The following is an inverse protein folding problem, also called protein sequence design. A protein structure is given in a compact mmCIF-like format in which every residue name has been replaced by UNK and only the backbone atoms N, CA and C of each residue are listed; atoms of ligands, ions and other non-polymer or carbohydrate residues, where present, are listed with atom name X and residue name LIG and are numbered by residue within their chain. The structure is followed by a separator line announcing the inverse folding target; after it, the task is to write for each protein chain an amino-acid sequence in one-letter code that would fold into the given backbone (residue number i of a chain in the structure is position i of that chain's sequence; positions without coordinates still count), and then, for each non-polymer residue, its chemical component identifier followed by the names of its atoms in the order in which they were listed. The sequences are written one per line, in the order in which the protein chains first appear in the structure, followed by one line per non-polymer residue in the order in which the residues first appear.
data_IF_930423793458
#
_entry.id   IF_930423793458
#
_cell.length_a   1.000
_cell.length_b   1.000
_cell.length_c   1.000
_cell.angle_alpha   90.00
_cell.angle_beta   90.00
_cell.angle_gamma   90.00
#
_symmetry.space_group_name_H-M   'P 1'
#
loop_
_entity.id
_entity.type
_entity.pdbx_description
1 polymer ?
#
# COMPACT_ATOMS: atom_id res chain seq x y z
N UNK A 1 -22.71 7.06 1.03
CA UNK A 1 -22.50 6.51 -0.18
C UNK A 1 -21.25 6.26 -0.65
N UNK A 2 -20.23 5.04 -0.99
CA UNK A 2 -18.84 5.31 -1.74
C UNK A 2 -19.08 5.96 -2.62
N UNK A 3 -18.41 6.71 -3.71
CA UNK A 3 -18.35 6.75 -5.10
C UNK A 3 -17.82 5.66 -5.80
N UNK A 4 -18.68 5.32 -6.67
CA UNK A 4 -18.24 4.29 -8.04
C UNK A 4 -16.94 3.89 -8.61
N UNK A 5 -15.95 5.58 -8.70
CA UNK A 5 -15.03 5.40 -9.29
C UNK A 5 -14.22 4.95 -8.31
N UNK A 6 -14.69 5.34 -6.72
CA UNK A 6 -13.05 4.17 -5.84
C UNK A 6 -13.60 3.34 -5.56
N UNK A 7 -14.89 2.63 -5.93
CA UNK A 7 -15.33 1.41 -5.46
C UNK A 7 -14.88 0.56 -6.79
N UNK A 8 -14.87 0.62 -7.81
CA UNK A 8 -14.52 0.21 -9.15
C UNK A 8 -13.09 0.84 -9.34
N UNK A 9 -12.10 1.83 -9.03
CA UNK A 9 -10.66 1.90 -9.35
C UNK A 9 -9.75 0.49 -9.45
N UNK A 10 -9.97 -0.31 -8.83
CA UNK A 10 -8.91 -1.49 -7.61
C UNK A 10 -8.63 -2.39 -9.26
N UNK A 11 -10.03 -2.51 -9.57
CA UNK A 11 -9.88 -3.54 -10.98
C UNK A 11 -8.93 -2.63 -12.35
N UNK A 12 -9.10 -1.88 -12.36
CA UNK A 12 -8.24 -0.96 -13.21
C UNK A 12 -6.74 -1.12 -12.82
N UNK A 13 -6.75 -0.43 -11.54
CA UNK A 13 -5.05 -0.49 -11.23
C UNK A 13 -4.45 -1.63 -11.01
N UNK A 14 -5.10 -2.71 -11.12
CA UNK A 14 -4.30 -3.96 -10.93
C UNK A 14 -4.04 -4.66 -12.65
N UNK A 15 -5.23 -4.00 -13.25
CA UNK A 15 -5.02 -4.19 -14.85
C UNK A 15 -3.44 -3.38 -15.42
N UNK A 16 -3.60 -2.32 -15.06
CA UNK A 16 -2.41 -1.32 -14.72
C UNK A 16 -1.45 -2.14 -14.48
N UNK A 17 -1.18 -2.75 -13.53
CA UNK A 17 -0.28 -3.83 -12.86
C UNK A 17 0.58 -4.69 -13.89
N UNK A 18 -0.64 -5.54 -14.14
CA UNK A 18 -0.38 -6.67 -15.04
C UNK A 18 0.33 -5.94 -16.30
N UNK A 19 -0.44 -4.92 -17.05
CA UNK A 19 -0.04 -4.53 -18.17
C UNK A 19 1.97 -3.95 -17.99
N UNK A 20 2.05 -3.11 -17.02
CA UNK A 20 3.42 -2.86 -16.99
C UNK A 20 3.98 -4.00 -16.44
N UNK A 21 4.33 -4.61 -15.97
CA UNK A 21 4.89 -5.90 -15.97
C UNK A 21 5.27 -7.22 -17.34
N UNK A 22 4.09 -6.71 -17.83
CA UNK A 22 4.43 -7.38 -19.43
C UNK A 22 5.35 -6.61 -20.18
N UNK A 23 4.97 -5.31 -20.21
CA UNK A 23 6.24 -4.30 -20.72
C UNK A 23 7.37 -4.62 -20.32
N UNK A 24 7.61 -4.52 -19.10
CA UNK A 24 8.82 -5.09 -18.52
C UNK A 24 9.82 -6.69 -18.66
N UNK A 25 8.64 -7.74 -19.21
CA UNK A 25 9.35 -8.72 -18.62
C UNK A 25 9.57 -8.75 -17.50
N UNK A 26 9.62 -8.65 -16.00
CA UNK A 26 10.02 -8.72 -15.07
C UNK A 26 8.75 -9.48 -14.45
N UNK A 27 9.67 -9.83 -13.20
CA UNK A 27 8.23 -10.71 -12.04
C UNK A 27 8.71 -9.88 -11.06
N UNK A 28 7.53 -8.87 -10.53
CA UNK A 28 7.82 -8.36 -9.42
C UNK A 28 8.49 -9.20 -7.92
N UNK A 29 9.18 -8.40 -7.31
CA UNK A 29 9.88 -9.16 -6.34
C UNK A 29 10.95 -10.07 -6.32
N UNK A 30 11.17 -10.71 -7.54
CA UNK A 30 11.88 -11.41 -7.59
C UNK A 30 13.78 -11.21 -7.86
N UNK A 31 13.79 -9.92 -8.09
CA UNK A 31 15.06 -9.93 -8.37
C UNK A 31 15.52 -9.78 -6.64
N UNK A 32 14.81 -8.89 -5.89
CA UNK A 32 15.49 -8.43 -4.38
C UNK A 32 14.80 -9.21 -3.77
N UNK A 33 14.17 -10.71 -3.84
CA UNK A 33 13.73 -11.88 -2.74
C UNK A 33 14.67 -12.16 -2.39
N UNK A 34 16.03 -12.64 -2.71
CA UNK A 34 17.19 -13.29 -2.55
C UNK A 34 18.09 -12.64 -1.08
N UNK A 35 18.06 -10.95 -1.57
CA UNK A 35 18.66 -10.13 -1.17
C UNK A 35 18.36 -9.72 -0.06
N UNK A 36 16.85 -9.76 -0.03
CA UNK A 36 16.35 -9.75 1.00
C UNK A 36 16.18 -10.73 2.23
N UNK A 37 16.41 -11.72 1.90
CA UNK A 37 16.11 -13.01 2.80
C UNK A 37 17.45 -13.03 3.40
N UNK A 38 18.50 -12.94 2.71
CA UNK A 38 20.31 -12.84 3.39
C UNK A 38 20.06 -11.42 4.22
N UNK A 39 19.55 -10.00 3.72
CA UNK A 39 19.41 -9.29 4.94
C UNK A 39 18.66 -9.54 6.31
N UNK A 40 17.61 -9.66 5.41
CA UNK A 40 16.77 -10.58 6.93
C UNK A 40 17.19 -11.72 8.24
N UNK A 41 17.95 -12.51 7.38
CA UNK A 41 18.85 -13.53 8.14
C UNK A 41 20.07 -13.06 8.55
N UNK A 42 20.59 -11.98 8.61
CA UNK A 42 21.74 -11.29 9.10
C UNK A 42 21.11 -10.70 10.26
N UNK A 43 20.40 -9.74 10.20
CA UNK A 43 19.46 -9.08 10.89
C UNK A 43 18.86 -9.98 12.11
N UNK A 44 18.55 -10.88 11.99
CA UNK A 44 17.97 -12.31 13.22
C UNK A 44 19.26 -12.46 14.10
N UNK A 45 20.55 -12.93 13.08
CA UNK A 45 21.16 -13.29 13.36
C UNK A 45 22.32 -12.25 14.62
N UNK A 46 22.15 -10.86 14.02
CA UNK A 46 22.56 -9.80 14.66
C UNK A 46 21.16 -9.52 16.49
N UNK A 47 20.44 -10.15 16.00
CA UNK A 47 18.93 -9.97 17.24
C UNK A 47 19.45 -10.98 18.52
N UNK A 48 19.97 -12.49 17.77
CA UNK A 48 19.81 -13.63 18.66
C UNK A 48 21.53 -13.66 19.32
N UNK A 49 22.56 -13.01 18.48
CA UNK A 49 23.37 -12.61 19.23
C UNK A 49 23.85 -11.76 20.37
N UNK A 50 22.90 -10.65 19.87
CA UNK A 50 22.84 -9.46 21.40
C UNK A 50 21.88 -10.28 22.44
N UNK A 51 21.24 -11.14 22.40
CA UNK A 51 19.79 -11.21 22.99
C UNK A 51 20.31 -12.45 23.97
N UNK A 52 21.33 -13.60 23.08
CA UNK A 52 21.27 -14.61 23.45
C UNK A 52 20.49 -15.54 23.48
N UNK A 53 18.90 -15.70 22.84
CA UNK A 53 18.41 -16.13 22.71
C UNK A 53 17.69 -16.14 21.61
N UNK A 54 17.52 -17.23 21.12
CA UNK A 54 17.08 -18.05 19.78
C UNK A 54 15.76 -17.57 19.23
N UNK A 55 15.75 -17.13 18.30
CA UNK A 55 14.10 -16.26 17.39
C UNK A 55 12.60 -17.44 17.85
N UNK A 56 11.71 -17.93 18.28
CA UNK A 56 11.30 -18.62 18.46
C UNK A 56 10.50 -18.62 16.81
N UNK A 57 10.18 -20.00 16.14
CA UNK A 57 9.62 -20.86 15.31
C UNK A 57 8.63 -19.87 14.70
N UNK A 58 7.72 -19.45 15.62
CA UNK A 58 6.32 -19.11 14.96
C UNK A 58 6.44 -18.13 14.04
N UNK A 59 7.88 -16.85 14.40
CA UNK A 59 8.45 -15.64 13.60
C UNK A 59 9.06 -16.18 12.54
N UNK A 60 9.98 -17.06 12.67
CA UNK A 60 10.71 -17.69 11.61
C UNK A 60 9.98 -17.94 10.54
N UNK A 61 9.03 -18.77 10.60
CA UNK A 61 8.12 -19.00 9.35
C UNK A 61 7.87 -18.19 8.66
N UNK A 62 7.39 -16.70 9.22
CA UNK A 62 7.10 -15.76 8.28
C UNK A 62 7.60 -15.13 7.76
N UNK A 63 9.33 -14.92 8.11
CA UNK A 63 10.57 -14.40 6.95
C UNK A 63 11.29 -15.40 6.21
N UNK A 64 10.65 -16.77 6.24
CA UNK A 64 11.06 -17.55 5.32
C UNK A 64 10.12 -17.63 4.00
N UNK A 65 9.27 -17.32 4.08
CA UNK A 65 8.28 -16.73 2.69
C UNK A 65 8.49 -15.12 2.63
N UNK A 66 9.92 -15.14 1.44
CA UNK A 66 10.19 -13.89 1.41
C UNK A 66 9.00 -12.88 0.35
N UNK A 67 9.02 -11.37 0.23
CA UNK A 67 8.17 -11.09 -0.63
C UNK A 67 7.65 -12.07 -1.96
N UNK A 68 6.33 -12.31 -2.08
CA UNK A 68 5.85 -12.48 -2.99
C UNK A 68 5.38 -10.87 -4.13
N UNK A 69 4.90 -11.79 -5.40
CA UNK A 69 4.03 -11.21 -6.60
C UNK A 69 3.25 -10.10 -6.10
N UNK A 70 1.83 -11.05 -5.62
CA UNK A 70 0.87 -10.68 -4.89
C UNK A 70 1.07 -9.50 -4.08
N UNK A 71 2.04 -10.00 -3.06
CA UNK A 71 2.10 -8.93 -1.91
C UNK A 71 2.51 -7.94 -2.58
N UNK A 72 3.53 -7.75 -3.12
CA UNK A 72 3.55 -6.61 -3.94
C UNK A 72 2.30 -5.21 -4.79
N UNK A 73 1.33 -6.68 -4.92
CA UNK A 73 0.38 -6.06 -5.95
C UNK A 73 -0.71 -5.43 -5.00
N UNK A 74 -1.18 -5.79 -4.25
CA UNK A 74 -1.74 -5.57 -2.92
C UNK A 74 -1.18 -4.49 -2.17
N UNK A 75 -0.17 -4.41 -1.86
CA UNK A 75 0.70 -3.57 -1.23
C UNK A 75 0.45 -1.97 -2.43
N UNK A 76 0.83 -1.93 -3.47
CA UNK A 76 0.52 -1.16 -4.17
C UNK A 76 -0.90 -0.72 -4.59
N UNK A 77 -1.81 -1.46 -4.78
CA UNK A 77 -3.29 -1.25 -4.61
C UNK A 77 -3.93 -0.30 -3.48
N UNK A 78 -3.41 -1.25 -2.48
CA UNK A 78 -3.53 -0.81 -1.36
C UNK A 78 -3.37 0.97 -1.22
N UNK A 79 -2.18 1.49 -1.17
CA UNK A 79 -1.67 2.58 -1.63
C UNK A 79 -2.49 3.50 -2.75
N UNK A 80 -2.92 3.08 -3.92
CA UNK A 80 -3.24 3.98 -4.83
C UNK A 80 -4.76 3.95 -4.05
N UNK A 81 -5.70 3.20 -3.63
CA UNK A 81 -6.46 3.10 -2.68
C UNK A 81 -6.69 4.19 -2.00
N UNK A 82 -6.23 4.13 -0.74
CA UNK A 82 -5.66 4.70 0.15
C UNK A 82 -5.68 6.51 -0.12
N UNK A 83 -4.90 6.82 -1.57
CA UNK A 83 -4.06 8.01 -1.90
C UNK A 83 -5.36 8.52 -2.98
N UNK A 84 -6.21 8.11 -3.39
CA UNK A 84 -7.45 8.40 -4.41
C UNK A 84 -8.56 8.38 -3.19
N UNK A 85 -8.77 7.86 -1.81
CA UNK A 85 -9.96 8.34 -1.07
C UNK A 85 -9.43 9.55 -0.16
N UNK A 86 -7.86 9.77 0.47
CA UNK A 86 -7.41 10.79 0.92
C UNK A 86 -7.83 12.26 0.17
N UNK A 87 -7.68 11.58 -1.46
CA UNK A 87 -7.77 13.17 -2.20
C UNK A 87 -9.21 13.40 -2.50
N UNK A 88 -10.34 12.30 -2.50
CA UNK A 88 -11.45 12.54 -3.07
C UNK A 88 -11.69 13.13 -1.38
N UNK A 89 -11.72 12.55 -0.19
CA UNK A 89 -12.19 13.37 1.23
C UNK A 89 -11.74 14.57 1.34
N UNK A 90 -10.52 14.91 1.12
CA UNK A 90 -9.92 16.19 1.11
C UNK A 90 -10.39 17.42 0.13
N UNK A 91 -11.28 16.96 -0.92
CA UNK A 91 -11.94 18.02 -1.95
C UNK A 91 -13.44 18.24 -1.85
N UNK A 92 -14.06 17.04 -1.32
CA UNK A 92 -15.45 16.98 -0.65
C UNK A 92 -15.13 17.95 0.74
N UNK A 93 -14.37 17.98 1.65
CA UNK A 93 -14.16 19.17 2.99
C UNK A 93 -14.13 20.26 2.26
N UNK A 94 -13.24 20.51 1.79
CA UNK A 94 -12.78 21.67 0.88
C UNK A 94 -14.38 22.61 0.43
N UNK A 95 -14.86 21.68 -0.27
CA UNK A 95 -16.07 22.06 -0.82
C UNK A 95 -16.96 22.41 0.14
N UNK A 96 -17.06 21.84 1.83
CA UNK A 96 -18.22 21.96 2.55
C UNK A 96 -17.89 23.26 3.20
N UNK A 97 -16.31 23.31 3.23
CA UNK A 97 -15.67 24.49 3.93
C UNK A 97 -16.24 25.95 2.95
N UNK A 98 -16.00 26.00 2.08
CA UNK A 98 -16.30 26.94 0.97
C UNK A 98 -17.87 27.22 0.79
N UNK A 99 -18.96 25.81 0.68
CA UNK A 99 -20.39 26.13 0.89
C UNK A 99 -20.61 27.17 2.59
N UNK A 100 -19.82 26.23 3.74
CA UNK A 100 -20.27 27.01 4.96
C UNK A 100 -19.83 28.56 4.83
N UNK A 101 -18.56 29.22 3.93
CA UNK A 101 -17.93 30.41 4.48
C UNK A 101 -18.99 31.23 2.94
N UNK A 102 -19.97 30.99 2.17
CA UNK A 102 -20.56 31.61 1.80
C UNK A 102 -22.08 31.32 2.36
N UNK A 103 -22.65 31.05 3.05
CA UNK A 103 -23.92 31.10 3.88
C UNK A 103 -24.37 32.58 4.51
N UNK A 104 -23.36 33.54 4.78
CA UNK A 104 -23.46 34.56 5.52
C UNK A 104 -24.02 35.90 4.39
N UNK A 105 -23.97 35.65 3.28
CA UNK A 105 -23.62 36.66 2.13
C UNK A 105 -25.52 36.68 1.65
N UNK A 106 -26.57 35.85 2.19
CA UNK A 106 -27.69 34.96 1.44
C UNK A 106 -28.43 35.32 2.85
N UNK A 107 -28.55 36.10 4.11
CA UNK A 107 -29.22 36.43 4.81
C UNK A 107 -29.32 38.07 5.33
N UNK A 108 -28.74 38.87 4.25
CA UNK A 108 -29.44 40.39 4.10
C UNK A 108 -30.38 40.80 2.88
N UNK A 109 -30.86 40.05 2.40
CA UNK A 109 -32.43 40.51 1.55
C UNK A 109 -33.14 39.72 2.07
#
# INVERSE_FOLDING_TARGET
MIPDILANGGGVAVSYFEWVKNLRHIRFGRLEKRRNQIQLNNLIEAIESMTGKTMPAKYKSNFHNGIEEIDLIRSGLDDMMIDGFQNVKKNFLKRIKYLISELPLLRQQ
#
